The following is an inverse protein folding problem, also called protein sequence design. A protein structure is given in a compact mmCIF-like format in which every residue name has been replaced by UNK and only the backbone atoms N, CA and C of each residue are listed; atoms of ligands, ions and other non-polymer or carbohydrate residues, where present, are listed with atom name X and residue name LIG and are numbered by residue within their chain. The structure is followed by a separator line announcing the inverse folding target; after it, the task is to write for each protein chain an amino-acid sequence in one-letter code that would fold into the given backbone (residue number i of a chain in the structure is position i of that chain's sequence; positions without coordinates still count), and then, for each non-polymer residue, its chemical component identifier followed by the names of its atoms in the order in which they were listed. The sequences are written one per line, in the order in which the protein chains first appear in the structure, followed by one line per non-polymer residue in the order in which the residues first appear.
data_IF_656056405898
#
_entry.id   IF_656056405898
#
_cell.length_a   1.000
_cell.length_b   1.000
_cell.length_c   1.000
_cell.angle_alpha   90.00
_cell.angle_beta   90.00
_cell.angle_gamma   90.00
#
_symmetry.space_group_name_H-M   'P 1'
#
loop_
_entity.id
_entity.type
_entity.pdbx_description
1 polymer ?
#
# COMPACT_ATOMS: atom_id res chain seq x y z
N UNK A 1 47.51 -8.62 31.25
CA UNK A 1 45.80 -7.91 31.64
C UNK A 1 45.34 -7.49 30.03
N UNK A 2 45.04 -8.45 29.36
CA UNK A 2 44.04 -8.32 28.15
C UNK A 2 43.04 -7.81 28.41
N UNK A 3 42.49 -6.51 28.34
CA UNK A 3 41.12 -6.22 28.21
C UNK A 3 40.30 -5.95 26.69
N UNK A 4 39.51 -7.05 26.63
CA UNK A 4 38.57 -7.80 25.93
C UNK A 4 37.70 -6.63 25.67
N UNK A 5 37.83 -5.61 24.80
CA UNK A 5 36.43 -4.63 24.05
C UNK A 5 35.87 -5.59 23.67
N UNK A 6 34.34 -5.98 24.40
CA UNK A 6 33.32 -6.25 23.55
C UNK A 6 32.61 -4.74 22.96
N UNK A 7 32.86 -5.07 21.84
CA UNK A 7 32.11 -3.85 20.68
C UNK A 7 30.54 -4.20 21.00
N UNK A 8 29.34 -4.02 21.85
CA UNK A 8 28.58 -3.80 21.38
C UNK A 8 28.01 -3.22 20.48
N UNK A 9 27.52 -4.01 19.39
CA UNK A 9 26.33 -3.32 17.79
C UNK A 9 25.02 -2.54 19.06
N UNK A 10 25.15 -1.29 19.00
CA UNK A 10 23.82 -0.79 19.44
C UNK A 10 23.16 -0.62 18.07
N UNK A 11 21.87 -1.85 17.72
CA UNK A 11 21.02 -1.09 16.21
C UNK A 11 20.14 0.03 16.75
N UNK A 12 20.33 0.44 15.95
CA UNK A 12 19.10 1.93 15.78
C UNK A 12 17.71 1.76 15.72
N UNK A 13 17.03 2.15 16.61
CA UNK A 13 15.27 2.15 16.25
C UNK A 13 15.20 2.48 15.26
N UNK A 14 15.89 2.38 13.75
CA UNK A 14 15.61 3.10 12.64
C UNK A 14 15.77 1.69 12.15
N UNK A 15 17.05 1.22 12.10
CA UNK A 15 17.21 -0.47 11.24
C UNK A 15 16.86 -1.20 11.99
N UNK A 16 16.18 -1.58 13.42
CA UNK A 16 15.78 -2.50 13.91
C UNK A 16 14.44 -2.71 13.57
N UNK A 17 13.98 -1.13 12.82
CA UNK A 17 12.52 -1.10 12.03
C UNK A 17 12.71 -1.42 10.73
N UNK A 18 13.72 -1.09 10.27
CA UNK A 18 13.82 -1.52 8.57
C UNK A 18 13.33 -3.28 8.27
N UNK A 19 14.18 -3.34 9.44
CA UNK A 19 14.57 -5.36 9.09
C UNK A 19 12.89 -5.62 9.51
N UNK A 20 12.18 -5.04 10.17
CA UNK A 20 11.01 -5.73 10.16
C UNK A 20 10.22 -5.02 9.45
N UNK A 21 10.72 -4.39 8.30
CA UNK A 21 9.45 -4.07 7.46
C UNK A 21 10.07 -5.23 6.25
N UNK A 22 11.40 -5.45 6.51
CA UNK A 22 12.58 -6.42 4.62
C UNK A 22 11.83 -7.77 5.09
N UNK A 23 11.75 -8.11 6.63
CA UNK A 23 11.53 -9.60 7.41
C UNK A 23 10.22 -9.59 7.35
N UNK A 24 9.64 -8.63 7.73
CA UNK A 24 7.53 -8.88 7.97
C UNK A 24 6.78 -9.22 7.74
N UNK A 25 7.03 -7.67 6.69
CA UNK A 25 5.95 -6.86 5.63
C UNK A 25 6.06 -6.94 4.54
N UNK A 26 7.66 -6.68 3.77
CA UNK A 26 7.71 -7.08 2.22
C UNK A 26 7.01 -8.28 1.78
N UNK A 27 7.45 -9.24 2.28
CA UNK A 27 7.37 -10.56 1.89
C UNK A 27 5.61 -11.11 2.20
N UNK A 28 4.49 -10.58 2.75
CA UNK A 28 3.61 -10.54 2.70
C UNK A 28 2.48 -9.75 1.92
N UNK A 29 3.19 -8.47 1.59
CA UNK A 29 2.97 -7.39 0.33
C UNK A 29 3.33 -7.83 -0.80
N UNK A 30 4.37 -8.76 -1.20
CA UNK A 30 4.76 -9.12 -2.41
C UNK A 30 3.70 -10.48 -2.84
N UNK A 31 3.70 -10.87 -1.81
CA UNK A 31 2.67 -12.46 -2.03
C UNK A 31 1.35 -12.68 -1.82
N UNK A 32 1.07 -11.66 -1.44
CA UNK A 32 -0.45 -11.70 -1.31
C UNK A 32 -1.31 -10.04 -1.90
N UNK A 33 -0.46 -9.15 -1.78
CA UNK A 33 -1.40 -7.52 -2.10
C UNK A 33 -0.59 -7.25 -3.77
N UNK A 34 0.33 -7.39 -4.03
CA UNK A 34 1.28 -6.59 -5.51
C UNK A 34 0.79 -7.58 -6.70
N UNK A 35 -0.12 -8.31 -6.58
CA UNK A 35 -0.60 -9.33 -7.90
C UNK A 35 -2.21 -8.34 -8.25
N UNK A 36 -2.49 -7.22 -7.54
CA UNK A 36 -3.73 -6.59 -7.79
C UNK A 36 -3.33 -4.91 -7.19
N UNK A 37 -2.29 -4.68 -6.12
CA UNK A 37 -2.06 -3.68 -5.78
C UNK A 37 -0.48 -2.93 -5.91
N UNK A 38 -0.20 -3.18 -6.83
CA UNK A 38 1.60 -3.06 -7.59
C UNK A 38 0.86 -2.25 -8.76
N UNK A 39 1.92 -1.08 -8.87
CA UNK A 39 2.35 -0.72 -10.67
C UNK A 39 2.62 -1.81 -11.48
N UNK A 40 3.08 -2.90 -11.20
CA UNK A 40 3.28 -4.06 -12.22
C UNK A 40 2.23 -4.65 -12.52
N UNK A 41 1.15 -4.65 -11.63
CA UNK A 41 -0.24 -5.17 -12.12
C UNK A 41 -1.08 -4.71 -13.57
N UNK A 42 -0.56 -2.90 -13.52
CA UNK A 42 -1.13 -1.97 -14.24
C UNK A 42 -2.46 -1.28 -13.78
N UNK A 43 -4.24 -2.25 -13.88
CA UNK A 43 -5.05 -1.57 -13.09
C UNK A 43 -5.10 -2.28 -11.69
N UNK A 44 -4.76 -1.38 -10.79
CA UNK A 44 -4.74 -1.75 -9.67
C UNK A 44 -6.43 -1.33 -8.96
N UNK A 45 -6.49 -2.59 -8.30
CA UNK A 45 -8.45 -1.95 -7.83
C UNK A 45 -8.18 -1.03 -6.85
N UNK A 46 -9.18 -0.30 -6.87
CA UNK A 46 -9.80 0.98 -5.82
C UNK A 46 -8.52 2.22 -6.05
N UNK A 47 -7.66 2.10 -7.31
CA UNK A 47 -6.44 2.77 -7.28
C UNK A 47 -5.46 2.86 -6.14
N UNK A 48 -5.46 1.75 -5.74
CA UNK A 48 -4.73 1.37 -4.37
C UNK A 48 -3.25 0.77 -5.13
N UNK A 49 -2.24 1.85 -4.23
CA UNK A 49 -0.55 1.00 -4.61
C UNK A 49 -0.17 0.98 -3.15
N UNK A 50 0.57 -0.24 -3.19
CA UNK A 50 1.35 -0.71 -1.91
C UNK A 50 2.52 -1.11 -1.74
N UNK A 51 3.26 -1.19 -3.29
CA UNK A 51 4.65 -1.37 -3.81
C UNK A 51 5.83 0.00 -3.11
N UNK A 52 4.96 1.10 -2.53
CA UNK A 52 5.67 2.19 -2.59
C UNK A 52 5.26 2.71 -1.33
N UNK A 53 6.10 3.72 -0.65
CA UNK A 53 5.39 4.33 0.71
C UNK A 53 4.69 5.54 -0.16
N UNK A 54 5.21 5.96 -0.84
CA UNK A 54 4.22 7.59 -1.65
C UNK A 54 3.20 6.84 -2.03
N UNK A 55 2.76 5.86 -2.44
CA UNK A 55 1.57 4.87 -2.97
C UNK A 55 0.04 4.39 -2.26
N UNK A 56 1.20 4.00 -0.63
CA UNK A 56 -0.07 3.70 0.55
C UNK A 56 -0.47 4.57 0.86
N UNK A 57 0.70 5.68 1.44
CA UNK A 57 0.29 7.25 1.83
C UNK A 57 -0.70 7.92 1.54
N UNK A 58 -0.90 7.99 0.00
CA UNK A 58 -1.59 8.43 -0.95
C UNK A 58 -3.07 8.23 -0.93
N UNK A 59 -3.29 6.22 -1.01
CA UNK A 59 -3.78 5.82 -0.71
C UNK A 59 -4.69 5.35 -2.06
N UNK A 60 -6.25 4.83 -2.05
CA UNK A 60 -7.13 4.80 -3.04
C UNK A 60 -8.18 5.33 -2.77
N UNK A 61 -9.19 4.80 -3.62
CA UNK A 61 -10.71 5.94 -3.72
C UNK A 61 -11.24 5.59 -2.80
N UNK A 62 -11.33 4.82 -1.59
CA UNK A 62 -11.29 4.83 -0.22
C UNK A 62 -10.93 5.58 0.46
N UNK A 63 -9.26 6.20 0.40
CA UNK A 63 -8.59 7.35 0.93
C UNK A 63 -7.30 6.45 1.64
N UNK A 64 -6.83 6.80 2.67
CA UNK A 64 -4.92 6.37 3.14
C UNK A 64 -5.47 4.95 2.96
N UNK A 65 -4.39 4.27 2.34
CA UNK A 65 -4.15 2.44 2.94
C UNK A 65 -3.89 2.41 4.04
N UNK A 66 -2.87 3.27 4.65
CA UNK A 66 -2.54 2.71 5.88
C UNK A 66 -2.04 4.23 6.38
N UNK A 67 -2.13 4.45 7.78
CA UNK A 67 -2.16 5.86 8.82
C UNK A 67 -1.29 5.39 9.02
N UNK A 68 -0.31 6.24 9.72
CA UNK A 68 1.06 5.90 10.47
C UNK A 68 0.72 5.85 12.00
N UNK A 69 0.99 5.27 13.17
CA UNK A 69 0.65 5.14 14.44
C UNK A 69 -0.76 4.87 14.65
N UNK A 70 -1.95 4.34 13.94
CA UNK A 70 -3.40 4.51 13.81
C UNK A 70 -3.33 3.37 12.82
N UNK A 71 -3.40 1.80 13.46
CA UNK A 71 -3.63 0.94 12.80
C UNK A 71 -5.48 0.65 12.88
N UNK A 72 -5.82 1.26 13.49
CA UNK A 72 -7.88 1.09 13.49
C UNK A 72 -8.52 2.11 12.26
N UNK A 73 -7.03 2.94 11.95
CA UNK A 73 -7.52 4.03 10.50
C UNK A 73 -7.07 3.91 9.67
N UNK A 74 -6.51 2.58 9.49
CA UNK A 74 -5.77 1.83 8.28
C UNK A 74 -6.56 1.31 8.05
N UNK A 75 -6.83 1.18 6.19
CA UNK A 75 -8.01 0.37 5.66
C UNK A 75 -7.09 -0.93 5.11
N UNK A 76 -5.75 -1.09 5.13
CA UNK A 76 -5.10 -2.32 4.74
C UNK A 76 -5.15 -3.38 6.44
N UNK A 77 -4.90 -2.81 7.06
CA UNK A 77 -5.22 -3.19 8.42
C UNK A 77 -6.88 -3.96 8.68
N UNK A 78 -7.63 -2.97 8.68
CA UNK A 78 -8.94 -3.40 8.65
C UNK A 78 -9.44 -4.54 7.84
N UNK A 79 -8.78 -4.36 6.43
CA UNK A 79 -8.99 -5.40 5.53
C UNK A 79 -8.66 -7.01 5.99
N UNK A 80 -7.00 -7.00 6.55
CA UNK A 80 -6.96 -8.25 7.00
C UNK A 80 -7.04 -8.72 8.25
N UNK A 81 -7.95 -8.02 8.76
CA UNK A 81 -8.19 -8.27 10.24
C UNK A 81 -9.47 -8.33 10.54
N UNK A 82 -10.04 -8.08 9.40
CA UNK A 82 -11.54 -8.51 9.47
C UNK A 82 -12.11 -9.69 9.37
N UNK A 83 -12.62 -10.40 10.30
CA UNK A 83 -13.08 -12.10 9.73
C UNK A 83 -14.20 -12.15 8.56
N UNK A 84 -14.41 -11.06 8.14
CA UNK A 84 -15.35 -11.71 6.89
C UNK A 84 -16.60 -10.56 6.69
N UNK A 85 -16.16 -9.70 6.93
CA UNK A 85 -17.15 -7.96 6.33
C UNK A 85 -16.71 -6.75 5.66
N UNK A 86 -15.36 -7.28 5.57
CA UNK A 86 -14.80 -6.00 4.45
C UNK A 86 -15.21 -6.40 2.53
N UNK A 87 -16.17 -6.25 2.34
CA UNK A 87 -16.56 -6.66 1.03
C UNK A 87 -15.46 -6.17 -0.48
N UNK A 88 -14.71 -5.77 0.26
CA UNK A 88 -13.44 -5.17 -0.78
C UNK A 88 -12.34 -5.81 -0.36
N UNK A 89 -12.18 -6.99 -1.28
CA UNK A 89 -10.68 -7.51 -0.58
C UNK A 89 -9.62 -8.20 0.92
N UNK A 90 -10.02 -8.20 1.26
CA UNK A 90 -8.80 -9.83 2.33
C UNK A 90 -8.26 -10.56 0.91
N UNK A 91 -6.78 -11.11 1.34
CA UNK A 91 -6.83 -12.12 0.01
C UNK A 91 -7.29 -13.43 0.10
N UNK A 92 -7.10 -13.89 -0.94
CA UNK A 92 -8.23 -15.01 -1.36
C UNK A 92 -8.15 -16.34 -0.07
N UNK A 93 -6.94 -16.38 0.69
CA UNK A 93 -7.35 -16.38 2.12
C UNK A 93 -7.18 -15.86 3.24
N UNK A 94 -7.12 -15.93 4.39
CA UNK A 94 -7.19 -15.33 5.52
C UNK A 94 -5.67 -15.73 5.70
N UNK A 95 -5.09 -14.38 6.03
CA UNK A 95 -3.42 -14.30 6.61
C UNK A 95 -3.65 -15.11 7.82
N UNK A 96 -2.42 -15.81 8.59
CA UNK A 96 -1.89 -16.01 9.58
C UNK A 96 -2.33 -15.04 10.63
N UNK A 97 -2.60 -14.90 11.71
CA UNK A 97 -2.82 -14.22 13.10
C UNK A 97 -1.71 -13.34 13.24
N UNK A 98 -0.31 -14.21 13.38
CA UNK A 98 0.68 -13.32 13.31
C UNK A 98 0.84 -12.59 12.73
N UNK A 99 0.77 -12.50 11.27
CA UNK A 99 0.70 -11.82 9.84
C UNK A 99 -0.40 -10.40 10.33
N UNK A 100 -1.20 -10.60 10.59
CA UNK A 100 -2.13 -9.46 11.05
C UNK A 100 -1.64 -8.76 12.22
N UNK A 101 -0.37 -9.73 13.47
CA UNK A 101 -0.09 -8.69 14.35
C UNK A 101 0.76 -7.75 13.88
N UNK A 102 1.66 -8.77 13.01
CA UNK A 102 3.03 -8.00 12.11
C UNK A 102 2.38 -6.59 11.70
N UNK A 103 1.33 -6.84 10.88
CA UNK A 103 0.72 -4.85 10.30
C UNK A 103 0.59 -4.37 11.31
N UNK A 104 -0.45 -4.67 12.34
CA UNK A 104 -0.61 -4.24 13.38
C UNK A 104 0.54 -3.57 13.93
N UNK A 105 1.85 -4.01 14.51
CA UNK A 105 2.98 -3.39 14.97
C UNK A 105 3.62 -2.44 14.02
N UNK A 106 3.90 -3.01 13.04
CA UNK A 106 4.43 -2.16 12.37
C UNK A 106 3.51 -0.65 11.99
N UNK A 107 2.51 -0.83 11.43
CA UNK A 107 1.78 0.74 11.47
C UNK A 107 1.60 1.07 12.59
N UNK A 108 1.62 0.91 14.13
CA UNK A 108 1.82 1.49 15.33
C UNK A 108 3.04 2.04 15.45
N UNK A 109 3.91 1.67 15.26
CA UNK A 109 5.30 1.94 15.24
C UNK A 109 6.02 2.99 14.09
N UNK A 110 4.74 3.31 13.25
CA UNK A 110 4.69 4.45 12.26
C UNK A 110 5.21 4.13 10.78
N UNK A 111 4.69 3.01 10.72
CA UNK A 111 4.97 2.23 9.25
C UNK A 111 6.30 2.26 8.27
N UNK A 112 7.40 2.67 9.22
CA UNK A 112 8.99 2.69 8.40
C UNK A 112 9.09 1.44 7.07
N UNK A 113 8.87 2.62 6.01
CA UNK A 113 9.15 1.73 4.50
C UNK A 113 10.18 2.44 3.65
N UNK A 114 11.52 1.73 3.09
CA UNK A 114 12.66 2.43 2.55
C UNK A 114 11.78 2.69 1.05
N UNK A 115 10.91 2.16 0.50
CA UNK A 115 10.23 2.29 -0.80
C UNK A 115 10.07 3.54 -1.31
N UNK A 116 10.75 4.20 -2.00
CA UNK A 116 10.14 5.23 -3.15
C UNK A 116 9.52 5.05 -4.16
N UNK A 117 8.66 5.72 -4.54
CA UNK A 117 7.58 5.48 -5.39
C UNK A 117 8.58 5.33 -6.68
N UNK A 118 8.49 4.47 -7.46
CA UNK A 118 9.07 4.52 -8.74
C UNK A 118 7.42 4.76 -9.96
N UNK A 119 7.96 6.02 -10.26
CA UNK A 119 6.88 7.09 -10.97
C UNK A 119 5.49 7.07 -10.45
N UNK A 120 4.51 8.33 -10.10
CA UNK A 120 3.00 8.57 -9.99
C UNK A 120 2.18 8.05 -10.98
N UNK A 121 1.77 6.96 -10.92
CA UNK A 121 0.57 6.99 -12.12
C UNK A 121 -0.34 7.83 -12.34
N UNK A 122 -0.17 8.75 -13.19
CA UNK A 122 -0.78 10.17 -13.31
C UNK A 122 -2.24 9.69 -13.00
N UNK A 123 -2.59 10.54 -11.95
CA UNK A 123 -4.15 10.68 -11.09
C UNK A 123 -5.14 10.60 -12.00
N UNK A 124 -5.60 10.08 -12.89
CA UNK A 124 -6.32 10.29 -14.00
C UNK A 124 -5.89 10.67 -15.17
N UNK A 125 -6.53 10.26 -16.72
CA UNK A 125 -6.24 10.62 -17.36
C UNK A 125 -6.99 12.38 -17.24
N UNK A 126 -5.94 13.24 -17.66
CA UNK A 126 -6.37 14.89 -17.36
C UNK A 126 -7.65 14.04 -18.62
N UNK A 127 -9.36 14.60 -18.50
CA UNK A 127 -9.93 13.89 -19.81
C UNK A 127 -9.72 15.65 -20.69
N UNK A 128 -9.16 15.46 -21.63
CA UNK A 128 -9.54 16.92 -22.43
C UNK A 128 -10.66 16.69 -22.78
N UNK A 129 -12.10 17.74 -22.33
CA UNK A 129 -13.21 17.95 -22.34
C UNK A 129 -13.29 18.61 -23.88
N UNK A 130 -12.66 19.02 -24.49
CA UNK A 130 -12.86 19.52 -25.96
C UNK A 130 -12.52 18.15 -26.59
N UNK A 131 -11.75 17.19 -26.82
CA UNK A 131 -11.57 16.19 -27.62
C UNK A 131 -12.56 15.30 -27.32
N UNK A 132 -13.51 15.12 -26.24
CA UNK A 132 -14.49 14.42 -25.82
C UNK A 132 -15.96 14.84 -26.39
N UNK A 133 -15.68 16.13 -26.81
CA UNK A 133 -17.09 17.00 -27.21
C UNK A 133 -16.94 16.71 -29.27
N UNK A 134 -16.26 16.05 -29.29
CA UNK A 134 -15.72 16.14 -31.07
C UNK A 134 -16.28 14.12 -30.72
N UNK A 135 -16.38 13.57 -30.35
CA UNK A 135 -16.59 11.82 -30.21
C UNK A 135 -18.24 12.05 -30.45
N UNK A 136 -18.57 11.17 -31.56
CA UNK A 136 -19.57 11.19 -32.48
C UNK A 136 -21.13 11.25 -31.43
N UNK A 137 -21.00 10.61 -30.22
CA UNK A 137 -22.29 10.57 -29.30
C UNK A 137 -22.51 12.14 -28.52
N UNK A 138 -21.62 13.13 -28.38
CA UNK A 138 -21.80 14.33 -28.17
C UNK A 138 -22.08 15.26 -29.68
N UNK A 139 -21.98 14.66 -30.94
CA UNK A 139 -22.55 15.38 -31.94
C UNK A 139 -24.24 15.72 -32.24
N UNK A 140 -24.49 16.52 -32.58
CA UNK A 140 -26.30 17.06 -33.03
C UNK A 140 -26.39 15.51 -34.09
N UNK A 141 -27.82 14.80 -33.79
CA UNK A 141 -28.01 14.13 -34.55
C UNK A 141 -28.16 15.15 -36.07
N UNK A 142 -27.58 14.94 -37.10
CA UNK A 142 -28.17 14.92 -38.35
C UNK A 142 -29.46 14.61 -39.24
N UNK A 143 -30.67 15.52 -38.79
CA UNK A 143 -31.74 15.22 -39.12
C UNK A 143 -31.83 15.68 -40.75
N UNK A 144 -32.41 14.78 -41.33
CA UNK A 144 -32.19 15.27 -43.03
C UNK A 144 -33.34 16.15 -43.19
#
# INVERSE_FOLDING_TARGET
FFLLRYATCVLSADEAQLDFFESRIRPVLVQHCYECHSVAAGMSRGGLLLDSRTGWMTGGDSGPAIVPGRPEASHVWQAISASGEVSEMPPKSRLAAEVVENFRLWILNGAVDPREASEPLARGRVIDLEREREFWAYQPRRVF
#
